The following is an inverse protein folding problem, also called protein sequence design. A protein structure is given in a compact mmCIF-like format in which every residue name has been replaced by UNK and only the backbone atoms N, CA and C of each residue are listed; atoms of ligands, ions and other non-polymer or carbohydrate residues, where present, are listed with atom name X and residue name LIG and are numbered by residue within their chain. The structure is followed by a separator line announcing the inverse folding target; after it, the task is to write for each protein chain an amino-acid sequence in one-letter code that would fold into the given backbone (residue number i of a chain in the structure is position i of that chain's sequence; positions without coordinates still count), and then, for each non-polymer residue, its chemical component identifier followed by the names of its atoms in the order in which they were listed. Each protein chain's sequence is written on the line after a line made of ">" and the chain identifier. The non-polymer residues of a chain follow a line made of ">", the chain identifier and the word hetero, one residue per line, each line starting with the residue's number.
data_IF_786692428508
#
_entry.id   IF_786692428508
#
_cell.length_a   1.000
_cell.length_b   1.000
_cell.length_c   1.000
_cell.angle_alpha   90.00
_cell.angle_beta   90.00
_cell.angle_gamma   90.00
#
_symmetry.space_group_name_H-M   'P 1'
#
loop_
_entity.id
_entity.type
_entity.pdbx_description
1 polymer ?
#
# COMPACT_ATOMS: atom_id res chain seq x y z
N UNK A 1 17.94 12.93 -18.50
CA UNK A 1 18.20 13.12 -17.25
C UNK A 1 17.63 11.68 -16.49
N UNK A 2 18.34 11.17 -15.26
CA UNK A 2 18.21 9.60 -14.96
C UNK A 2 16.62 9.71 -14.14
N UNK A 3 15.92 8.89 -14.54
CA UNK A 3 14.87 8.80 -13.24
C UNK A 3 15.13 8.00 -12.07
N UNK A 4 14.29 8.75 -10.77
CA UNK A 4 15.01 8.37 -10.04
C UNK A 4 13.86 7.55 -9.57
N UNK A 5 13.71 6.55 -8.14
CA UNK A 5 12.90 5.31 -8.11
C UNK A 5 11.58 5.20 -8.21
N UNK A 6 10.94 6.49 -7.47
CA UNK A 6 9.60 6.54 -7.52
C UNK A 6 9.29 6.99 -9.18
N UNK A 7 9.81 7.19 -10.13
CA UNK A 7 9.37 7.55 -11.30
C UNK A 7 9.62 6.57 -12.16
N UNK A 8 11.07 5.46 -11.77
CA UNK A 8 11.01 4.35 -11.91
C UNK A 8 10.02 3.05 -11.93
N UNK A 9 9.16 3.18 -10.80
CA UNK A 9 7.98 2.52 -10.37
C UNK A 9 6.87 2.87 -11.17
N UNK A 10 6.99 4.18 -11.29
CA UNK A 10 5.03 4.87 -11.97
C UNK A 10 5.27 4.22 -13.09
N UNK A 11 6.75 4.24 -14.11
CA UNK A 11 7.26 3.56 -14.92
C UNK A 11 6.63 2.16 -15.36
N UNK A 12 6.86 1.48 -14.52
CA UNK A 12 6.73 -0.07 -14.39
C UNK A 12 5.23 -0.36 -13.96
N UNK A 13 4.77 0.24 -13.12
CA UNK A 13 2.90 0.31 -13.22
C UNK A 13 2.13 0.95 -14.31
N UNK A 14 2.67 1.72 -14.69
CA UNK A 14 1.89 2.12 -16.43
C UNK A 14 2.33 1.15 -17.37
N UNK A 15 3.56 0.69 -17.38
CA UNK A 15 3.82 -0.48 -18.21
C UNK A 15 2.60 -1.47 -18.31
N UNK A 16 1.42 -1.65 -17.49
CA UNK A 16 0.68 -2.64 -17.06
C UNK A 16 -0.30 -2.37 -18.69
N UNK A 17 -0.32 -1.11 -18.64
CA UNK A 17 -1.61 -0.41 -19.68
C UNK A 17 -1.14 -0.69 -20.75
N UNK A 18 0.04 -0.83 -21.16
CA UNK A 18 1.01 -0.82 -22.75
C UNK A 18 1.39 -2.41 -22.83
N UNK A 19 1.95 -2.89 -21.96
CA UNK A 19 2.85 -4.46 -22.28
C UNK A 19 4.20 -3.82 -22.85
N UNK A 20 4.46 -2.50 -22.62
CA UNK A 20 6.00 -1.99 -23.38
C UNK A 20 7.09 -3.31 -22.17
N UNK A 21 7.56 -3.69 -22.90
CA UNK A 21 8.72 -4.51 -21.73
C UNK A 21 10.26 -3.70 -21.14
N UNK A 22 10.37 -2.40 -22.13
CA UNK A 22 11.37 -1.17 -21.17
C UNK A 22 10.69 -1.15 -19.73
N UNK A 23 8.83 -1.11 -19.71
CA UNK A 23 9.17 -0.66 -18.23
C UNK A 23 9.35 -1.77 -17.08
N UNK A 24 10.08 -3.12 -17.37
CA UNK A 24 10.38 -3.79 -16.62
C UNK A 24 11.59 -3.73 -16.02
N UNK A 25 12.70 -3.19 -16.72
CA UNK A 25 13.71 -3.29 -17.00
C UNK A 25 14.32 -2.77 -15.14
N UNK A 26 13.29 -2.02 -14.61
CA UNK A 26 13.65 -1.75 -12.90
C UNK A 26 13.51 -2.46 -12.39
N UNK A 27 13.34 -3.54 -12.79
CA UNK A 27 13.60 -4.94 -11.85
C UNK A 27 14.37 -5.96 -12.48
N UNK A 28 15.09 -6.34 -11.21
CA UNK A 28 16.16 -7.00 -11.40
C UNK A 28 15.25 -8.93 -11.33
N UNK A 29 15.07 -9.94 -12.22
CA UNK A 29 14.27 -11.08 -12.33
C UNK A 29 15.36 -11.97 -11.85
N UNK A 30 16.73 -11.83 -12.19
CA UNK A 30 17.45 -12.81 -11.46
C UNK A 30 17.39 -13.02 -10.17
N UNK A 31 17.28 -11.44 -9.04
CA UNK A 31 17.16 -11.51 -7.73
C UNK A 31 15.86 -11.26 -7.39
N UNK A 32 14.51 -10.94 -7.90
CA UNK A 32 13.21 -10.99 -7.84
C UNK A 32 12.54 -11.82 -6.96
N UNK A 33 11.84 -11.42 -5.86
CA UNK A 33 11.15 -12.37 -4.77
C UNK A 33 9.75 -11.56 -4.87
N UNK A 34 8.61 -12.03 -5.32
CA UNK A 34 7.22 -11.73 -5.71
C UNK A 34 6.64 -12.27 -3.87
N UNK A 35 5.83 -11.41 -3.48
CA UNK A 35 5.12 -11.98 -2.48
C UNK A 35 3.47 -11.67 -2.36
N UNK A 36 2.99 -11.46 -3.58
CA UNK A 36 1.36 -10.99 -4.04
C UNK A 36 1.02 -12.70 -4.07
N UNK A 37 0.30 -13.17 -3.20
CA UNK A 37 -0.26 -14.21 -3.18
C UNK A 37 -1.22 -14.80 -4.13
N UNK A 38 -1.66 -14.15 -4.87
CA UNK A 38 -2.33 -14.00 -6.54
C UNK A 38 -1.80 -14.29 -7.66
N UNK A 39 -0.37 -14.33 -7.57
CA UNK A 39 0.98 -14.35 -8.76
C UNK A 39 1.14 -15.94 -8.40
N UNK A 40 0.72 -16.54 -9.19
CA UNK A 40 1.27 -17.98 -9.68
C UNK A 40 2.40 -18.12 -9.89
N UNK A 41 3.58 -18.67 -8.83
CA UNK A 41 5.03 -18.95 -9.09
C UNK A 41 5.46 -19.86 -9.88
N UNK A 42 6.20 -19.55 -10.81
CA UNK A 42 7.00 -20.05 -11.67
C UNK A 42 6.57 -19.54 -13.06
N UNK A 43 7.75 -18.81 -14.09
CA UNK A 43 7.88 -19.14 -15.55
C UNK A 43 7.65 -17.89 -16.45
N UNK A 44 6.19 -17.19 -16.08
CA UNK A 44 6.23 -16.12 -17.00
C UNK A 44 6.70 -14.77 -16.33
N UNK A 45 7.41 -14.34 -17.40
CA UNK A 45 8.75 -13.06 -17.24
C UNK A 45 7.70 -12.17 -17.24
N UNK A 46 7.95 -10.79 -16.52
CA UNK A 46 7.55 -9.47 -16.02
C UNK A 46 6.94 -8.58 -17.36
N UNK A 47 7.78 -9.06 -18.58
CA UNK A 47 7.35 -8.53 -20.06
C UNK A 47 6.06 -9.20 -20.58
N UNK A 48 6.48 -10.53 -19.95
CA UNK A 48 5.22 -11.25 -21.02
C UNK A 48 4.17 -10.93 -20.12
N UNK A 49 3.92 -11.66 -18.78
CA UNK A 49 3.13 -10.82 -18.26
C UNK A 49 2.11 -9.48 -18.27
N UNK A 50 2.74 -8.58 -18.42
CA UNK A 50 2.35 -7.24 -18.82
C UNK A 50 1.88 -7.01 -20.08
N UNK A 51 2.62 -7.71 -21.42
CA UNK A 51 2.30 -7.34 -22.48
C UNK A 51 0.71 -8.56 -22.54
N UNK A 52 0.26 -9.52 -21.62
CA UNK A 52 -0.43 -10.37 -21.28
C UNK A 52 -1.74 -9.39 -21.10
N UNK A 53 -1.64 -8.83 -20.24
CA UNK A 53 -2.49 -7.88 -19.13
C UNK A 53 -2.75 -6.80 -20.62
N UNK A 54 -1.53 -6.00 -21.19
CA UNK A 54 -2.39 -5.34 -21.96
C UNK A 54 -3.27 -5.89 -23.19
N UNK A 55 -3.61 -6.59 -23.21
CA UNK A 55 -5.00 -6.73 -24.41
C UNK A 55 -6.08 -7.14 -23.95
N UNK A 56 -5.94 -7.29 -22.45
CA UNK A 56 -7.37 -6.26 -21.82
C UNK A 56 -7.44 -4.92 -21.48
N UNK A 57 -6.51 -3.72 -22.46
CA UNK A 57 -6.67 -2.73 -22.68
C UNK A 57 -7.17 -1.84 -20.62
N UNK A 58 -6.35 -2.57 -19.76
CA UNK A 58 -6.62 -2.34 -18.23
C UNK A 58 -5.56 -0.53 -18.24
N UNK A 59 -6.66 0.27 -16.61
CA UNK A 59 -5.83 1.47 -16.68
C UNK A 59 -5.13 1.32 -15.43
N UNK A 60 -4.60 1.77 -15.06
CA UNK A 60 -3.64 2.02 -13.70
C UNK A 60 -3.45 3.33 -13.40
N UNK A 61 -4.52 3.63 -12.15
CA UNK A 61 -4.08 4.99 -11.83
C UNK A 61 -3.01 4.74 -10.33
N UNK A 62 -2.12 5.73 -10.44
CA UNK A 62 -1.09 5.66 -9.70
C UNK A 62 -1.81 6.86 -8.75
N UNK A 63 -2.68 6.61 -7.64
CA UNK A 63 -3.16 7.53 -6.43
C UNK A 63 -1.85 8.73 -5.77
N UNK A 64 -0.62 7.62 -5.20
CA UNK A 64 0.33 8.44 -4.60
C UNK A 64 1.11 7.02 -4.56
N UNK A 65 3.11 7.91 -4.60
CA UNK A 65 3.96 6.93 -4.71
C UNK A 65 4.85 7.52 -3.72
N UNK A 66 5.78 6.81 -3.00
CA UNK A 66 6.39 7.63 -1.40
C UNK A 66 7.70 6.66 -1.65
N UNK A 67 8.86 7.25 -1.13
CA UNK A 67 10.19 6.79 -1.20
C UNK A 67 10.68 7.09 -0.08
N UNK A 68 11.38 5.78 0.52
CA UNK A 68 11.76 5.53 1.97
C UNK A 68 12.90 4.39 1.78
N UNK A 69 14.08 5.33 1.67
CA UNK A 69 15.58 4.57 1.50
C UNK A 69 15.43 4.13 0.61
N UNK A 70 15.52 2.56 0.92
CA UNK A 70 15.81 1.21 -0.30
C UNK A 70 14.56 0.67 -0.96
N UNK A 71 13.19 1.47 -0.14
CA UNK A 71 11.83 0.94 -0.50
C UNK A 71 11.04 2.16 -0.94
N UNK A 72 10.26 1.74 -2.37
CA UNK A 72 9.04 2.57 -2.51
C UNK A 72 7.87 2.24 -2.60
N UNK A 73 7.01 2.93 -2.44
CA UNK A 73 5.42 2.00 -2.34
C UNK A 73 4.41 3.07 -2.77
N UNK A 74 3.45 2.86 -2.88
CA UNK A 74 2.57 3.09 -3.79
C UNK A 74 1.32 2.64 -3.70
N UNK A 75 0.11 3.52 -3.49
CA UNK A 75 -1.17 3.41 -3.57
C UNK A 75 -2.01 3.43 -5.37
N UNK A 76 -2.27 2.19 -5.49
CA UNK A 76 -3.12 2.11 -6.78
C UNK A 76 -4.63 2.05 -6.74
N UNK A 77 -5.07 2.08 -7.95
CA UNK A 77 -6.17 1.65 -8.58
C UNK A 77 -6.17 1.37 -10.06
N UNK A 78 -6.55 0.09 -10.07
CA UNK A 78 -6.31 -0.61 -11.23
C UNK A 78 -7.91 -1.16 -12.17
N UNK A 79 -8.00 -1.06 -12.94
CA UNK A 79 -9.26 -0.85 -13.93
C UNK A 79 -9.07 -1.87 -15.07
N UNK A 80 -9.11 -3.55 -14.43
CA UNK A 80 -9.15 -4.34 -15.19
C UNK A 80 -10.65 -4.66 -16.00
N UNK A 81 -11.58 -5.70 -15.14
CA UNK A 81 -12.39 -6.42 -15.71
C UNK A 81 -14.08 -5.41 -14.49
N UNK A 82 -12.52 -5.62 -13.16
CA UNK A 82 -13.04 -4.58 -12.23
C UNK A 82 -11.89 -3.68 -11.13
N UNK A 83 -12.50 -2.51 -10.96
CA UNK A 83 -11.78 -1.67 -10.30
C UNK A 83 -11.47 -2.40 -8.82
N UNK A 84 -9.80 -2.55 -8.87
CA UNK A 84 -9.56 -2.87 -7.66
C UNK A 84 -8.52 -1.54 -6.97
N UNK A 85 -7.99 -1.90 -5.45
CA UNK A 85 -7.18 -0.74 -4.93
C UNK A 85 -6.01 -1.45 -4.51
N UNK A 86 -5.03 -1.43 -4.79
CA UNK A 86 -3.18 -2.04 -4.62
C UNK A 86 -2.95 -0.91 -3.64
N UNK A 87 -2.35 -1.56 -2.58
CA UNK A 87 -1.23 -1.31 -2.10
C UNK A 87 0.27 -1.98 -2.07
N UNK A 88 1.30 -1.55 -2.88
CA UNK A 88 2.08 -2.03 -3.03
C UNK A 88 3.81 -1.47 -2.67
N UNK A 89 4.75 -2.52 -2.47
CA UNK A 89 5.48 -2.12 -1.89
C UNK A 89 6.86 -2.75 -2.57
N UNK A 90 7.79 -1.92 -3.05
CA UNK A 90 9.35 -2.61 -3.63
C UNK A 90 10.61 -2.27 -2.87
N UNK A 91 11.15 -3.33 -2.70
CA UNK A 91 12.40 -3.22 -2.28
C UNK A 91 13.60 -3.26 -3.50
N UNK A 92 14.77 -1.99 -3.14
CA UNK A 92 15.46 -1.97 -4.08
C UNK A 92 16.90 -2.50 -3.76
N UNK A 93 17.39 -3.10 -4.34
CA UNK A 93 18.94 -3.16 -4.18
C UNK A 93 19.52 -2.19 -5.46
N UNK A 94 20.51 -1.20 -5.43
CA UNK A 94 21.41 -0.19 -5.69
C UNK A 94 20.07 0.40 -6.72
N UNK A 95 20.16 0.12 -7.58
CA UNK A 95 19.12 0.82 -8.86
C UNK A 95 17.81 -0.11 -9.51
N UNK A 96 17.69 -1.03 -9.23
CA UNK A 96 16.33 -2.01 -9.25
C UNK A 96 16.06 -2.49 -8.22
N UNK A 97 14.76 -2.79 -8.62
CA UNK A 97 13.95 -3.41 -7.37
C UNK A 97 13.91 -5.06 -7.62
N UNK A 98 13.94 -5.59 -6.05
CA UNK A 98 14.41 -6.78 -6.39
C UNK A 98 13.62 -7.78 -5.38
N UNK A 99 12.49 -6.84 -4.63
CA UNK A 99 11.45 -7.57 -4.28
C UNK A 99 10.33 -6.94 -4.02
N UNK A 100 8.87 -7.36 -3.86
CA UNK A 100 7.95 -7.25 -4.32
C UNK A 100 6.50 -7.43 -3.17
N UNK A 101 5.73 -6.92 -2.46
CA UNK A 101 4.85 -6.99 -1.78
C UNK A 101 3.65 -6.47 -2.53
N UNK A 102 2.54 -7.10 -2.40
CA UNK A 102 1.36 -6.04 -2.76
C UNK A 102 0.22 -6.96 -2.06
N UNK A 103 -0.68 -5.91 -1.72
CA UNK A 103 -2.17 -6.09 -1.54
C UNK A 103 -3.10 -5.73 -2.53
N UNK A 104 -3.83 -6.42 -2.58
CA UNK A 104 -5.35 -6.52 -3.48
C UNK A 104 -7.01 -6.10 -3.55
N UNK A 105 -7.33 -5.49 -3.70
CA UNK A 105 -8.71 -5.78 -2.99
C UNK A 105 -9.84 -5.26 -4.00
N UNK A 106 -11.02 -5.87 -4.33
CA UNK A 106 -11.84 -4.41 -4.51
C UNK A 106 -12.41 -3.65 -4.15
N UNK A 107 -12.39 -2.48 -5.18
CA UNK A 107 -12.84 -0.89 -4.92
C UNK A 107 -14.51 -1.18 -4.21
N UNK A 108 -14.46 -0.88 -3.04
CA UNK A 108 -15.75 -0.27 -2.81
C UNK A 108 -16.39 1.04 -2.92
N UNK A 109 -17.92 1.04 -2.35
CA UNK A 109 -18.21 2.59 -2.61
C UNK A 109 -18.00 3.15 -1.65
N UNK A 110 -18.10 4.51 -1.10
CA UNK A 110 -17.56 5.33 -0.16
C UNK A 110 -18.01 4.69 1.33
N UNK A 111 -17.37 4.96 1.84
CA UNK A 111 -17.56 4.05 3.13
C UNK A 111 -18.54 4.94 4.32
N UNK A 112 -19.32 4.57 5.55
CA UNK A 112 -20.09 5.43 6.05
C UNK A 112 -20.29 6.74 6.76
N UNK A 113 -18.64 7.37 6.18
CA UNK A 113 -18.99 8.96 6.26
C UNK A 113 -18.40 9.46 4.75
N UNK A 114 -18.94 9.03 3.63
CA UNK A 114 -18.10 9.39 2.76
C UNK A 114 -16.92 9.79 1.98
N UNK A 115 -16.24 8.93 2.82
CA UNK A 115 -14.73 8.47 2.39
C UNK A 115 -14.47 7.55 1.27
N UNK A 116 -13.84 8.05 0.24
CA UNK A 116 -13.41 6.63 -0.36
C UNK A 116 -12.07 5.85 0.14
N UNK A 117 -11.65 4.73 -0.79
CA UNK A 117 -10.56 4.26 0.00
C UNK A 117 -9.09 4.92 -0.39
N UNK A 118 -9.16 6.25 -1.17
CA UNK A 118 -8.28 6.62 -1.75
C UNK A 118 -7.92 7.79 -1.89
N UNK A 119 -9.34 9.19 -0.98
CA UNK A 119 -9.26 10.02 -1.03
C UNK A 119 -8.27 10.65 -0.15
N UNK A 120 -8.42 11.76 0.38
CA UNK A 120 -7.06 12.80 1.23
C UNK A 120 -6.41 13.19 0.27
N UNK A 121 -5.02 13.33 1.28
CA UNK A 121 -3.88 14.01 0.65
C UNK A 121 -2.74 12.98 -0.37
N UNK A 122 -2.09 13.96 -1.40
CA UNK A 122 -1.51 12.66 -2.40
C UNK A 122 -0.32 12.84 -2.51
N UNK A 123 0.36 14.24 -1.03
CA UNK A 123 1.84 14.45 -1.15
C UNK A 123 1.76 15.08 -0.28
N UNK A 124 3.60 14.04 0.65
CA UNK A 124 3.67 14.60 1.43
C UNK A 124 4.27 16.08 2.08
N UNK A 125 4.21 16.54 2.97
CA UNK A 125 4.88 18.09 3.17
C UNK A 125 5.72 18.40 4.15
N UNK A 126 5.46 17.51 5.94
CA UNK A 126 6.14 18.00 7.01
C UNK A 126 7.05 16.85 6.79
N UNK A 127 8.03 16.49 6.13
CA UNK A 127 9.24 15.86 5.79
C UNK A 127 9.88 15.49 6.86
N UNK A 128 10.67 16.76 7.77
CA UNK A 128 11.21 17.62 8.92
C UNK A 128 10.73 16.84 9.97
N UNK A 129 9.83 16.44 9.91
CA UNK A 129 8.69 15.44 10.64
C UNK A 129 8.83 13.61 10.63
N UNK A 130 9.48 13.49 9.99
CA UNK A 130 9.25 11.74 9.45
C UNK A 130 9.58 10.78 10.47
N UNK A 131 10.78 11.04 10.80
CA UNK A 131 11.25 10.01 11.98
C UNK A 131 10.80 10.39 13.55
N UNK A 132 10.19 11.71 14.01
CA UNK A 132 8.88 11.99 14.89
C UNK A 132 7.72 11.49 14.93
N UNK A 133 7.14 11.22 13.34
CA UNK A 133 5.67 10.82 13.04
C UNK A 133 6.22 9.45 13.12
N UNK A 134 7.05 8.76 12.74
CA UNK A 134 7.24 7.15 12.46
C UNK A 134 7.48 6.72 14.07
N UNK A 135 8.19 7.31 14.79
CA UNK A 135 8.41 7.00 15.90
C UNK A 135 6.82 6.95 16.81
N UNK A 136 6.00 7.94 16.72
CA UNK A 136 4.65 7.66 17.18
C UNK A 136 3.78 6.93 16.17
N UNK A 137 3.85 6.46 14.85
CA UNK A 137 3.29 5.33 14.63
C UNK A 137 3.65 3.60 14.86
N UNK A 138 5.02 3.97 15.08
CA UNK A 138 5.59 2.75 15.67
C UNK A 138 4.99 2.57 17.30
N UNK A 139 4.87 3.06 18.31
CA UNK A 139 4.35 3.19 19.42
C UNK A 139 3.00 2.69 19.53
N UNK A 140 2.09 3.70 18.32
CA UNK A 140 0.68 3.20 18.16
C UNK A 140 0.72 1.35 17.86
N UNK A 141 1.67 0.86 16.91
CA UNK A 141 1.02 -0.34 16.20
C UNK A 141 1.43 -1.37 17.32
N UNK A 142 2.40 -1.08 18.14
CA UNK A 142 3.46 -1.75 19.23
C UNK A 142 2.59 -1.73 20.04
N UNK A 143 1.91 -1.01 20.87
CA UNK A 143 0.69 -0.34 21.82
C UNK A 143 -0.65 -1.11 21.75
N UNK A 144 -1.45 -0.40 20.71
CA UNK A 144 -2.19 -0.50 19.96
C UNK A 144 -2.48 -1.82 19.63
N UNK A 145 -1.76 -1.81 18.08
CA UNK A 145 -2.57 -3.01 17.55
C UNK A 145 -2.31 -4.23 18.19
N UNK A 146 -1.00 -4.58 17.71
CA UNK A 146 -0.30 -5.67 18.57
C UNK A 146 -0.51 -6.27 20.32
N UNK A 147 -0.42 -5.49 21.43
CA UNK A 147 -0.65 -5.08 22.53
C UNK A 147 -2.20 -5.18 22.49
N UNK A 148 -3.02 -5.09 22.09
CA UNK A 148 -4.54 -4.69 22.09
C UNK A 148 -4.82 -3.52 23.51
N UNK A 149 -3.94 -2.61 23.41
CA UNK A 149 -4.26 -1.41 25.18
C UNK A 149 -5.32 -0.84 23.81
N UNK A 150 -6.64 -1.06 23.75
CA UNK A 150 -7.49 -0.05 22.85
C UNK A 150 -7.51 1.40 24.09
N UNK A 151 -7.62 0.85 24.99
CA UNK A 151 -7.67 2.17 26.52
C UNK A 151 -7.06 3.85 25.87
N UNK A 152 -5.63 3.34 25.59
CA UNK A 152 -4.81 4.07 25.17
C UNK A 152 -4.54 5.05 23.87
N UNK A 153 -5.81 4.61 23.44
CA UNK A 153 -6.23 5.10 21.65
C UNK A 153 -6.09 6.74 21.74
N UNK A 154 -6.94 7.31 22.37
CA UNK A 154 -6.74 8.72 22.69
C UNK A 154 -5.43 9.45 22.71
N UNK A 155 -4.33 8.45 22.76
CA UNK A 155 -3.22 9.25 23.47
C UNK A 155 -2.30 9.28 21.37
N UNK A 156 -2.93 8.91 20.62
CA UNK A 156 -2.64 8.44 18.91
C UNK A 156 -3.75 9.50 18.14
N UNK A 157 -4.55 9.36 18.64
CA UNK A 157 -6.02 10.16 17.47
C UNK A 157 -5.98 11.00 18.18
N UNK A 158 -6.69 12.00 17.04
CA UNK A 158 -7.54 13.07 17.63
C UNK A 158 -8.77 12.77 16.69
N UNK A 159 -9.82 12.75 18.03
CA UNK A 159 -11.06 11.56 17.41
C UNK A 159 -12.35 12.81 16.49
N UNK A 160 -11.96 14.29 17.21
CA UNK A 160 -12.62 15.57 16.07
C UNK A 160 -12.07 15.08 15.11
N UNK A 161 -10.83 14.72 14.41
CA UNK A 161 -10.69 15.09 12.74
C UNK A 161 -10.09 13.59 12.31
N UNK A 162 -10.27 12.74 12.65
CA UNK A 162 -10.17 11.42 12.63
C UNK A 162 -10.83 11.42 11.24
N UNK A 163 -10.51 10.82 10.65
CA UNK A 163 -10.85 10.24 9.11
C UNK A 163 -10.07 8.63 8.90
N UNK A 164 -11.31 7.91 8.50
CA UNK A 164 -11.12 6.41 8.01
C UNK A 164 -11.16 6.38 6.76
N UNK A 165 -10.64 5.84 5.93
CA UNK A 165 -10.64 4.75 4.70
C UNK A 165 -11.23 3.96 4.36
N UNK A 166 -11.19 2.88 5.86
CA UNK A 166 -11.78 1.58 5.48
C UNK A 166 -13.00 1.77 4.85
N UNK A 167 -13.90 0.91 3.93
CA UNK A 167 -15.26 1.14 2.99
C UNK A 167 -15.85 0.07 4.29
N UNK A 168 -15.36 -0.39 5.52
CA UNK A 168 -16.37 -0.86 6.47
C UNK A 168 -16.60 -0.36 7.73
N UNK A 169 -15.96 0.92 7.62
CA UNK A 169 -16.23 1.61 9.01
C UNK A 169 -16.69 3.40 8.64
N UNK A 170 -16.62 3.98 9.66
CA UNK A 170 -16.95 5.50 9.60
C UNK A 170 -16.17 6.24 10.24
N UNK A 171 -15.56 7.49 10.42
CA UNK A 171 -14.78 8.30 11.47
C UNK A 171 -15.69 8.30 12.64
N UNK A 172 -16.12 7.28 13.15
CA UNK A 172 -16.31 7.11 14.54
C UNK A 172 -15.44 6.01 15.17
N UNK A 173 -14.51 6.50 16.02
CA UNK A 173 -13.59 5.99 16.66
C UNK A 173 -14.24 5.10 17.42
N UNK A 174 -15.15 4.90 18.28
CA UNK A 174 -15.93 3.99 19.32
C UNK A 174 -16.25 2.64 18.37
N UNK A 175 -16.24 3.02 16.94
CA UNK A 175 -16.66 1.81 16.06
C UNK A 175 -15.11 1.01 15.52
N UNK A 176 -13.94 1.64 15.71
CA UNK A 176 -12.58 1.77 15.68
C UNK A 176 -11.80 0.47 16.66
N UNK A 177 -12.25 1.21 18.25
CA UNK A 177 -12.23 0.47 19.77
C UNK A 177 -12.89 -0.62 19.40
N UNK A 178 -14.54 -0.75 19.34
CA UNK A 178 -14.92 -2.18 18.95
C UNK A 178 -14.21 -3.28 18.16
N UNK A 179 -13.80 -2.37 17.28
CA UNK A 179 -13.39 -3.59 15.82
C UNK A 179 -11.80 -4.10 16.67
N UNK A 180 -11.02 -3.28 16.92
CA UNK A 180 -9.64 -3.60 17.69
C UNK A 180 -10.02 -4.77 19.14
N UNK A 181 -11.26 -4.47 19.55
CA UNK A 181 -11.34 -5.13 21.14
C UNK A 181 -12.00 -6.64 20.65
N UNK A 182 -12.44 -6.92 19.46
CA UNK A 182 -13.03 -8.00 19.04
C UNK A 182 -12.28 -9.21 19.14
N UNK A 183 -12.47 -10.22 20.42
CA UNK A 183 -11.50 -11.25 20.67
C UNK A 183 -12.28 -12.15 19.31
N UNK A 184 -11.23 -13.14 18.91
CA UNK A 184 -11.17 -14.30 17.70
C UNK A 184 -12.48 -14.61 17.08
N UNK A 185 -13.34 -14.04 16.74
CA UNK A 185 -14.44 -14.66 16.38
C UNK A 185 -13.97 -14.94 14.65
N UNK A 186 -14.69 -15.61 13.83
CA UNK A 186 -14.63 -15.81 12.19
C UNK A 186 -13.23 -14.81 11.52
N UNK A 187 -13.62 -13.76 11.82
CA UNK A 187 -13.49 -12.40 11.00
C UNK A 187 -12.51 -11.07 11.89
N UNK A 188 -11.94 -11.84 13.27
CA UNK A 188 -10.85 -11.05 14.09
C UNK A 188 -9.45 -10.27 13.03
N UNK A 189 -9.47 -9.22 13.22
CA UNK A 189 -7.88 -8.80 12.71
C UNK A 189 -6.82 -8.85 14.12
N UNK A 190 -6.22 -9.60 13.78
CA UNK A 190 -4.88 -10.25 14.99
C UNK A 190 -3.72 -9.78 14.11
N UNK A 191 -2.96 -9.02 14.84
CA UNK A 191 -1.51 -8.25 14.48
C UNK A 191 -0.80 -8.69 15.50
N UNK A 192 0.22 -9.59 15.16
CA UNK A 192 0.93 -10.11 16.04
C UNK A 192 2.45 -9.73 15.97
N UNK A 193 3.12 -9.21 14.47
CA UNK A 193 4.25 -8.35 14.28
C UNK A 193 4.19 -7.50 13.58
N UNK A 194 5.24 -6.17 13.37
CA UNK A 194 5.39 -5.46 12.79
C UNK A 194 6.65 -5.64 12.18
N UNK A 195 6.68 -5.82 10.34
CA UNK A 195 8.12 -6.66 9.57
C UNK A 195 8.39 -4.67 9.54
N UNK A 196 8.59 -3.90 9.10
CA UNK A 196 8.42 -2.66 8.66
C UNK A 196 7.79 -1.40 8.98
N UNK A 197 8.21 -0.38 8.77
CA UNK A 197 7.49 1.06 9.21
C UNK A 197 8.09 1.75 7.89
N UNK A 198 7.14 2.15 6.85
CA UNK A 198 7.72 3.07 5.99
C UNK A 198 7.30 4.29 5.98
N UNK A 199 7.63 5.32 5.61
CA UNK A 199 7.09 6.94 5.74
C UNK A 199 7.59 7.71 4.59
N UNK A 200 6.72 7.99 3.99
CA UNK A 200 6.76 8.75 3.11
C UNK A 200 7.61 10.20 2.70
N UNK A 201 8.39 10.01 1.77
CA UNK A 201 9.08 11.66 1.10
C UNK A 201 9.00 11.25 -0.61
#
# INVERSE_FOLDING_TARGET
>A
MKLNKKERICQLLKGIETGNPESVSVVNEAKYIQHNPQTHEGSEGLAALFKRLAAASPRVNIVRVFEDGNFVFAHTEHDFSERNIGFEIFRFESEQAVEHWDNIQQRENTNHSGHSMVDGQYTATDHDMTECNRAIIKSFTENILIQGNVENLSDYLNYDNFIEHSPYFSDNVDKLITALSIDKTDYSIDYNHCHHLLAGR
#
